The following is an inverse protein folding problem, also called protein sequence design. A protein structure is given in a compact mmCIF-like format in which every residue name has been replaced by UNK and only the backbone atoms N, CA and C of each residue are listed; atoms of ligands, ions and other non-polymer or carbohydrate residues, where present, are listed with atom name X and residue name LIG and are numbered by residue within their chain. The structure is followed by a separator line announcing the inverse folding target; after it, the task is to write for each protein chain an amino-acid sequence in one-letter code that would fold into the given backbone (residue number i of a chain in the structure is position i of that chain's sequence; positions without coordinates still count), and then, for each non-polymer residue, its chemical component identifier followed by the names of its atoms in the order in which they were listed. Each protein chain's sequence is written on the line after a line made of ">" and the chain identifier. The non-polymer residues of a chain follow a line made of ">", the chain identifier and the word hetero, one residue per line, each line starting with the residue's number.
data_IF_383693288918
#
_entry.id   IF_383693288918
#
_cell.length_a   1.000
_cell.length_b   1.000
_cell.length_c   1.000
_cell.angle_alpha   90.00
_cell.angle_beta   90.00
_cell.angle_gamma   90.00
#
_symmetry.space_group_name_H-M   'P 1'
#
loop_
_entity.id
_entity.type
_entity.pdbx_description
1 polymer ?
#
# COMPACT_ATOMS: atom_id res chain seq x y z
N UNK A 1 25.60 21.64 32.01
CA UNK A 1 25.84 21.88 30.85
C UNK A 1 25.27 20.60 29.88
N UNK A 2 25.14 19.82 30.10
CA UNK A 2 24.83 18.63 28.85
C UNK A 2 23.28 18.47 28.61
N UNK A 3 22.15 19.35 29.70
CA UNK A 3 20.87 19.06 29.30
C UNK A 3 20.53 20.22 28.24
N UNK A 4 21.25 21.39 28.21
CA UNK A 4 21.08 21.83 27.37
C UNK A 4 21.18 22.11 26.12
N UNK A 5 22.50 21.40 25.74
CA UNK A 5 22.64 20.54 24.43
C UNK A 5 22.04 19.55 23.59
N UNK A 6 21.06 18.47 24.50
CA UNK A 6 20.16 17.62 24.26
C UNK A 6 18.79 18.50 23.70
N UNK A 7 18.51 19.49 24.50
CA UNK A 7 16.98 20.36 24.41
C UNK A 7 17.51 20.65 22.91
N UNK A 8 18.59 21.71 22.74
CA UNK A 8 18.85 22.25 21.18
C UNK A 8 18.89 21.54 19.81
N UNK A 9 19.61 19.83 19.96
CA UNK A 9 19.45 19.03 19.15
C UNK A 9 18.09 18.50 19.00
N UNK A 10 17.22 18.35 20.57
CA UNK A 10 15.91 17.93 20.08
C UNK A 10 15.13 18.83 19.27
N UNK A 11 14.98 20.22 19.68
CA UNK A 11 14.79 21.37 18.68
C UNK A 11 15.12 21.68 17.24
N UNK A 12 16.16 21.32 17.34
CA UNK A 12 16.70 21.45 15.52
C UNK A 12 16.29 20.33 14.72
N UNK A 13 16.05 19.14 15.48
CA UNK A 13 15.31 17.91 14.93
C UNK A 13 13.77 17.73 14.32
N UNK A 14 13.49 18.76 15.00
CA UNK A 14 11.88 18.67 15.16
C UNK A 14 11.53 20.11 13.90
N UNK A 15 12.66 20.85 13.73
CA UNK A 15 12.55 21.90 13.01
C UNK A 15 12.89 21.43 11.36
N UNK A 16 14.25 20.63 11.40
CA UNK A 16 14.35 19.85 9.63
C UNK A 16 12.85 19.01 9.61
N UNK A 17 12.69 17.90 11.13
CA UNK A 17 11.49 17.28 10.30
C UNK A 17 10.57 17.68 9.61
N UNK A 18 10.23 19.14 10.47
CA UNK A 18 9.04 19.89 9.62
C UNK A 18 9.15 20.16 9.01
N UNK A 19 10.53 20.60 8.56
CA UNK A 19 11.02 21.53 7.13
C UNK A 19 10.53 20.15 5.68
N UNK A 20 11.09 19.00 6.07
CA UNK A 20 11.20 17.73 5.35
C UNK A 20 9.47 17.87 5.16
N UNK A 21 8.67 17.40 6.54
CA UNK A 21 7.23 16.98 5.95
C UNK A 21 6.43 18.32 5.19
N UNK A 22 7.04 19.61 5.53
CA UNK A 22 6.48 20.78 4.77
C UNK A 22 6.87 20.51 3.36
N UNK A 23 7.47 20.31 3.09
CA UNK A 23 8.73 19.95 1.57
C UNK A 23 7.97 18.68 0.70
N UNK A 24 7.50 17.87 1.21
CA UNK A 24 7.21 16.71 0.82
C UNK A 24 5.79 16.41 0.74
N UNK A 25 4.95 17.94 1.43
CA UNK A 25 3.51 18.13 1.61
C UNK A 25 3.08 18.42 0.05
N UNK A 26 4.26 19.75 -0.10
CA UNK A 26 3.81 20.77 -1.13
C UNK A 26 4.50 19.62 -2.59
N UNK A 27 5.27 18.93 -2.93
CA UNK A 27 5.78 18.37 -3.81
C UNK A 27 4.59 17.47 -3.89
N UNK A 28 4.13 17.01 -2.77
CA UNK A 28 3.02 15.56 -3.18
C UNK A 28 1.96 16.36 -3.64
N UNK A 29 1.21 17.63 -3.44
CA UNK A 29 0.30 18.51 -3.94
C UNK A 29 0.47 18.70 -5.14
N UNK A 30 2.06 19.17 -5.67
CA UNK A 30 2.26 19.08 -6.78
C UNK A 30 2.09 18.46 -7.90
N UNK A 31 2.81 16.91 -7.09
CA UNK A 31 2.31 15.79 -8.25
C UNK A 31 1.23 14.87 -7.98
N UNK A 32 0.61 15.23 -7.64
CA UNK A 32 -0.85 14.90 -7.22
C UNK A 32 -1.90 15.73 -8.19
N UNK A 33 -1.61 16.86 -8.10
CA UNK A 33 -2.36 17.88 -9.17
C UNK A 33 -3.07 17.21 -10.78
N UNK A 34 -2.38 16.68 -11.32
CA UNK A 34 -2.86 16.54 -12.57
C UNK A 34 -3.72 15.25 -12.92
N UNK A 35 -3.22 14.48 -11.52
CA UNK A 35 -4.45 13.20 -11.05
C UNK A 35 -5.80 13.73 -10.86
N UNK A 36 -5.94 14.54 -9.64
CA UNK A 36 -6.65 15.02 -9.24
C UNK A 36 -7.59 15.88 -10.61
N UNK A 37 -7.40 16.38 -11.57
CA UNK A 37 -7.77 17.32 -12.28
C UNK A 37 -8.25 16.36 -13.55
N UNK A 38 -7.97 15.31 -13.43
CA UNK A 38 -8.21 14.04 -14.49
C UNK A 38 -9.33 13.10 -13.73
N UNK A 39 -9.70 13.53 -12.56
CA UNK A 39 -10.44 12.88 -11.65
C UNK A 39 -11.93 13.41 -11.85
N UNK A 40 -11.35 14.83 -11.31
CA UNK A 40 -12.35 15.93 -11.59
C UNK A 40 -13.44 15.96 -12.86
N UNK A 41 -12.53 15.82 -13.93
CA UNK A 41 -13.35 15.66 -15.48
C UNK A 41 -14.01 15.04 -15.55
N UNK A 42 -13.84 13.65 -14.86
CA UNK A 42 -14.75 12.02 -14.86
C UNK A 42 -16.14 12.43 -13.94
N UNK A 43 -16.18 13.33 -13.26
CA UNK A 43 -16.91 14.32 -11.81
C UNK A 43 -16.43 13.42 -10.46
N UNK A 44 -15.28 12.94 -10.23
CA UNK A 44 -15.15 12.21 -9.18
C UNK A 44 -13.65 13.70 -8.86
N UNK A 45 -14.50 14.39 -7.86
CA UNK A 45 -13.92 15.48 -7.14
C UNK A 45 -13.37 15.45 -5.86
N UNK A 46 -11.93 15.07 -5.65
CA UNK A 46 -11.40 14.60 -4.19
C UNK A 46 -10.34 15.57 -3.98
N UNK A 47 -10.35 15.86 -2.67
CA UNK A 47 -9.43 16.58 -2.19
C UNK A 47 -7.76 16.00 -2.35
N UNK A 48 -7.80 14.36 -2.42
CA UNK A 48 -6.95 13.44 -2.16
C UNK A 48 -6.94 12.61 -2.50
N UNK A 49 -6.57 11.61 -3.33
CA UNK A 49 -6.33 10.01 -3.33
C UNK A 49 -7.01 9.48 -2.15
N UNK A 50 -6.93 9.73 -1.01
CA UNK A 50 -6.82 8.75 0.15
C UNK A 50 -8.26 8.85 0.39
N UNK A 51 -9.14 10.09 -0.22
CA UNK A 51 -10.60 10.00 -0.16
C UNK A 51 -11.30 9.38 -1.25
N UNK A 52 -10.85 9.28 -1.91
CA UNK A 52 -11.51 7.76 -3.16
C UNK A 52 -12.53 6.50 -2.07
N UNK A 53 -13.30 6.54 -2.43
CA UNK A 53 -14.56 4.73 -1.87
C UNK A 53 -14.62 3.87 -2.86
N UNK A 54 -15.20 3.06 -2.55
CA UNK A 54 -15.38 1.82 -3.25
C UNK A 54 -17.20 2.09 -3.84
N UNK A 55 -18.14 3.43 -4.27
CA UNK A 55 -19.14 3.45 -4.30
C UNK A 55 -19.18 3.06 -5.95
N UNK A 56 -19.88 2.44 -6.08
CA UNK A 56 -20.18 2.32 -7.55
C UNK A 56 -20.05 3.12 -8.61
N UNK A 57 -20.91 4.49 -8.69
CA UNK A 57 -20.22 5.00 -9.53
C UNK A 57 -19.20 6.12 -9.63
N UNK A 58 -18.46 6.32 -8.55
CA UNK A 58 -17.04 7.08 -8.55
C UNK A 58 -16.18 5.50 -8.59
N UNK A 59 -16.32 4.80 -8.54
CA UNK A 59 -15.49 3.58 -8.95
C UNK A 59 -15.58 3.37 -10.14
N UNK A 60 -16.76 3.49 -11.18
CA UNK A 60 -16.35 3.16 -12.67
C UNK A 60 -15.81 4.50 -13.48
N UNK A 61 -16.07 5.64 -12.76
CA UNK A 61 -15.29 6.73 -12.95
C UNK A 61 -13.62 6.68 -13.18
N UNK A 62 -13.98 6.50 -11.70
CA UNK A 62 -12.22 6.74 -11.47
C UNK A 62 -11.37 5.54 -11.87
N UNK A 63 -12.14 4.08 -12.01
CA UNK A 63 -10.71 3.36 -12.54
C UNK A 63 -9.66 3.22 -13.82
N UNK A 64 -10.49 3.91 -14.83
CA UNK A 64 -9.98 4.33 -15.98
C UNK A 64 -8.74 5.15 -15.98
N UNK A 65 -9.22 6.09 -15.19
CA UNK A 65 -7.84 7.64 -14.66
C UNK A 65 -6.26 6.79 -13.68
N UNK A 66 -7.18 5.93 -12.59
CA UNK A 66 -6.46 5.08 -11.82
C UNK A 66 -5.48 4.66 -12.63
N UNK A 67 -5.78 3.59 -13.20
CA UNK A 67 -4.96 2.59 -14.12
C UNK A 67 -4.07 3.17 -15.20
N UNK A 68 -4.62 4.84 -15.61
CA UNK A 68 -3.63 5.42 -16.30
C UNK A 68 -2.15 5.97 -15.69
N UNK A 69 -2.75 6.44 -14.43
CA UNK A 69 -1.84 7.27 -13.62
C UNK A 69 -0.88 6.42 -12.90
N UNK A 70 -1.22 5.27 -12.18
CA UNK A 70 -0.11 3.61 -11.99
C UNK A 70 0.36 3.15 -12.13
N UNK A 71 0.55 3.44 -13.84
CA UNK A 71 1.66 3.11 -15.23
C UNK A 71 2.86 4.31 -15.18
N UNK A 72 2.42 5.17 -14.39
CA UNK A 72 3.58 6.29 -14.87
C UNK A 72 3.89 6.66 -13.81
N UNK A 73 5.78 6.45 -13.66
CA UNK A 73 6.22 6.51 -12.71
C UNK A 73 6.47 7.91 -12.29
N UNK A 74 5.65 8.65 -11.24
CA UNK A 74 6.13 10.02 -10.46
C UNK A 74 7.02 10.20 -9.68
N UNK A 75 6.93 9.52 -8.32
CA UNK A 75 7.52 9.54 -7.53
C UNK A 75 6.98 8.56 -6.59
N UNK A 76 7.68 7.52 -5.59
CA UNK A 76 7.76 6.35 -5.01
C UNK A 76 6.69 6.30 -4.26
N UNK A 77 6.43 7.72 -3.49
CA UNK A 77 4.87 7.78 -2.48
C UNK A 77 3.62 8.50 -3.38
N UNK A 78 3.71 9.02 -4.04
CA UNK A 78 2.50 8.54 -5.24
C UNK A 78 2.06 7.89 -6.21
N UNK A 79 3.08 6.78 -6.84
CA UNK A 79 2.33 5.87 -6.63
C UNK A 79 2.05 4.44 -5.85
N UNK A 80 2.59 4.64 -4.29
CA UNK A 80 2.02 4.09 -3.16
C UNK A 80 0.30 4.29 -3.08
N UNK A 81 0.29 5.72 -3.38
CA UNK A 81 -0.79 6.18 -3.20
C UNK A 81 -2.20 5.68 -4.51
N UNK A 82 -1.99 5.70 -5.46
CA UNK A 82 -2.35 5.08 -6.36
C UNK A 82 -2.27 3.77 -6.51
N UNK A 83 -1.34 2.96 -6.02
CA UNK A 83 -1.85 1.86 -6.04
C UNK A 83 -2.65 1.21 -4.69
N UNK A 84 -2.74 1.98 -3.64
CA UNK A 84 -3.70 1.88 -2.42
C UNK A 84 -5.32 2.83 -2.98
N UNK A 85 -5.29 3.25 -3.89
CA UNK A 85 -6.56 3.83 -4.23
C UNK A 85 -7.32 2.90 -4.95
N UNK A 86 -6.12 1.87 -6.43
CA UNK A 86 -6.83 1.19 -6.39
C UNK A 86 -7.49 -0.27 -5.68
N UNK A 87 -6.78 -0.56 -4.90
CA UNK A 87 -7.09 -0.93 -3.74
C UNK A 87 -8.38 -0.75 -2.78
N UNK A 88 -8.64 0.20 -2.36
CA UNK A 88 -9.43 0.83 -1.59
C UNK A 88 -10.79 1.13 -2.85
N UNK A 89 -10.68 1.44 -3.83
CA UNK A 89 -11.71 1.25 -4.77
C UNK A 89 -12.30 0.03 -4.83
N UNK A 90 -11.56 -0.95 -4.66
CA UNK A 90 -11.73 -2.58 -5.05
C UNK A 90 -11.72 -2.99 -7.12
N UNK A 91 -10.78 -2.41 -7.45
CA UNK A 91 -10.43 -2.84 -8.31
C UNK A 91 -10.25 -4.02 -8.83
N UNK A 92 -11.44 -5.03 -8.41
CA UNK A 92 -11.11 -6.51 -9.01
C UNK A 92 -11.12 -6.72 -10.18
N UNK A 93 -11.46 -5.97 -11.15
CA UNK A 93 -11.30 -6.21 -13.22
C UNK A 93 -9.65 -6.31 -13.13
N UNK A 94 -8.66 -5.61 -12.21
CA UNK A 94 -7.63 -5.27 -12.41
C UNK A 94 -6.16 -6.10 -11.32
N UNK A 95 -7.19 -7.36 -11.33
CA UNK A 95 -6.35 -8.31 -10.60
C UNK A 95 -5.08 -8.72 -11.23
N UNK A 96 -4.88 -8.99 -12.73
CA UNK A 96 -4.24 -9.78 -13.28
C UNK A 96 -2.59 -7.92 -13.49
N UNK A 97 -3.44 -7.54 -14.02
CA UNK A 97 -2.50 -5.86 -13.94
C UNK A 97 -1.97 -5.62 -12.45
N UNK A 98 -2.26 -5.70 -11.46
CA UNK A 98 -1.87 -5.58 -10.38
C UNK A 98 -0.85 -6.65 -9.49
N UNK A 99 -0.99 -7.61 -10.10
CA UNK A 99 -0.38 -8.79 -9.90
C UNK A 99 0.96 -8.71 -10.77
N UNK A 100 1.01 -8.19 -12.54
CA UNK A 100 1.98 -7.95 -13.08
C UNK A 100 2.83 -7.08 -12.68
N UNK A 101 1.91 -5.54 -12.58
CA UNK A 101 2.65 -4.31 -11.65
C UNK A 101 3.50 -4.88 -10.34
N UNK A 102 2.86 -5.68 -9.58
CA UNK A 102 3.89 -5.86 -8.15
C UNK A 102 5.26 -6.82 -8.94
N UNK A 103 4.65 -7.88 -9.70
CA UNK A 103 5.99 -8.81 -9.70
C UNK A 103 7.05 -7.90 -10.74
N UNK A 104 7.04 -6.74 -11.24
CA UNK A 104 7.99 -5.87 -12.33
C UNK A 104 8.83 -5.59 -11.16
N UNK A 105 7.66 -4.51 -9.86
CA UNK A 105 8.24 -3.47 -9.41
C UNK A 105 9.73 -4.37 -8.09
N UNK A 106 10.46 -3.32 -8.42
CA UNK A 106 11.87 -3.89 -7.37
C UNK A 106 11.51 -3.39 -6.62
N UNK A 107 11.30 -3.63 -4.93
CA UNK A 107 10.99 -3.82 -4.22
C UNK A 107 12.11 -3.12 -3.28
N UNK A 108 13.61 -2.69 -3.54
CA UNK A 108 14.77 -2.11 -3.04
C UNK A 108 14.75 -0.77 -3.49
N UNK A 109 14.21 -0.42 -4.44
CA UNK A 109 14.70 0.52 -5.66
C UNK A 109 12.64 1.36 -5.33
N UNK A 110 11.90 0.60 -5.27
CA UNK A 110 10.70 1.39 -4.85
C UNK A 110 9.71 0.74 -3.81
N UNK A 111 10.06 0.77 -2.85
CA UNK A 111 9.49 -0.08 -1.51
C UNK A 111 8.33 0.45 -1.29
N UNK A 112 7.85 1.74 -1.35
CA UNK A 112 6.72 2.40 -0.96
C UNK A 112 5.98 2.09 -1.95
N UNK A 113 5.87 2.24 -3.67
CA UNK A 113 5.44 1.95 -4.21
C UNK A 113 5.20 0.02 -4.36
N UNK A 114 5.82 -0.80 -4.32
CA UNK A 114 5.65 -2.38 -4.29
C UNK A 114 4.69 -2.91 -2.91
N UNK A 115 4.96 -1.88 -1.39
CA UNK A 115 3.66 -1.84 -0.48
C UNK A 115 2.62 -1.50 -0.62
N UNK A 116 2.40 -0.14 -1.68
CA UNK A 116 1.31 -0.30 -2.40
C UNK A 116 0.39 -1.16 -2.61
N UNK A 117 1.30 -1.73 -3.82
CA UNK A 117 0.63 -2.89 -4.50
C UNK A 117 0.14 -3.95 -3.67
N UNK A 118 0.60 -4.50 -3.01
CA UNK A 118 1.11 -5.65 -1.90
C UNK A 118 -0.13 -5.78 -0.95
N UNK A 119 -0.78 -4.12 -0.40
CA UNK A 119 -1.98 -3.29 -0.40
C UNK A 119 -3.41 -3.69 -0.96
N UNK A 120 -2.99 -3.14 -2.50
CA UNK A 120 -3.83 -3.17 -3.11
C UNK A 120 -4.26 -4.73 -3.85
N UNK A 121 -3.60 -6.05 -4.02
CA UNK A 121 -3.81 -7.11 -3.73
C UNK A 121 -4.74 -7.66 -2.87
N UNK A 122 -4.27 -7.16 -1.11
CA UNK A 122 -4.68 -7.51 -0.43
C UNK A 122 -6.44 -7.55 -0.61
N UNK A 123 -6.63 -6.27 -0.71
CA UNK A 123 -7.90 -5.45 -0.79
C UNK A 123 -9.15 -5.75 -1.79
N UNK A 124 -8.25 -6.28 -3.18
CA UNK A 124 -8.89 -6.88 -4.40
C UNK A 124 -9.03 -8.19 -4.19
N UNK A 125 -8.08 -9.21 -3.75
CA UNK A 125 -8.39 -10.57 -3.64
C UNK A 125 -9.63 -11.00 -2.98
N UNK A 126 -10.07 -12.03 -4.02
CA UNK A 126 -11.42 -12.97 -4.19
C UNK A 126 -11.20 -14.24 -4.10
N UNK A 127 -12.48 -15.24 -3.79
CA UNK A 127 -12.21 -16.58 -3.46
C UNK A 127 -11.68 -16.97 -4.84
N UNK A 128 -11.55 -16.43 -6.20
CA UNK A 128 -11.48 -16.79 -7.20
C UNK A 128 -9.89 -16.64 -7.43
N UNK A 129 -8.96 -15.64 -6.93
CA UNK A 129 -7.81 -15.25 -6.84
C UNK A 129 -6.98 -15.61 -5.76
N UNK A 130 -7.15 -16.41 -4.75
CA UNK A 130 -6.82 -16.43 -3.78
C UNK A 130 -5.42 -17.61 -3.52
N UNK A 131 -5.77 -18.76 -4.89
CA UNK A 131 -5.12 -19.49 -4.74
C UNK A 131 -2.85 -18.97 -5.54
N UNK A 132 -3.69 -17.82 -6.41
CA UNK A 132 -2.66 -16.84 -6.88
C UNK A 132 -1.97 -15.75 -5.77
N UNK A 133 -3.14 -15.37 -5.00
CA UNK A 133 -2.54 -14.54 -4.24
C UNK A 133 -1.68 -15.36 -2.94
N UNK A 134 -2.07 -16.61 -2.75
CA UNK A 134 -1.10 -16.79 -1.23
C UNK A 134 0.40 -18.04 -2.32
N UNK A 135 0.13 -18.09 -3.61
CA UNK A 135 1.14 -18.35 -4.57
C UNK A 135 2.82 -16.90 -4.42
N UNK A 136 2.37 -15.69 -4.26
CA UNK A 136 2.85 -14.45 -4.01
C UNK A 136 3.19 -13.95 -2.89
N UNK A 137 2.04 -14.61 -1.89
CA UNK A 137 2.72 -14.34 -0.48
C UNK A 137 3.49 -15.14 0.04
N UNK A 138 3.89 -16.51 -0.39
CA UNK A 138 5.23 -17.47 -0.27
C UNK A 138 6.42 -17.25 -1.12
N UNK A 139 6.23 -16.49 -2.15
CA UNK A 139 7.42 -15.52 -2.64
C UNK A 139 8.53 -15.42 -2.37
N UNK A 140 9.38 -15.32 -1.56
CA UNK A 140 10.31 -14.65 -0.84
C UNK A 140 11.24 -14.07 -1.89
N UNK A 141 11.01 -13.77 -3.16
CA UNK A 141 11.72 -12.65 -4.15
C UNK A 141 10.69 -11.18 -3.87
N UNK A 142 9.80 -11.60 -2.98
CA UNK A 142 8.99 -9.99 -2.69
C UNK A 142 9.42 -9.32 -1.54
N UNK A 143 10.48 -10.11 -0.70
CA UNK A 143 10.71 -9.21 0.30
C UNK A 143 9.69 -9.21 1.53
N UNK A 144 9.94 -8.46 2.58
CA UNK A 144 8.70 -8.20 3.44
C UNK A 144 7.63 -7.08 2.66
N UNK A 145 7.47 -6.35 1.73
CA UNK A 145 6.52 -6.04 1.23
C UNK A 145 5.25 -7.23 1.62
N UNK A 146 5.29 -8.64 1.42
CA UNK A 146 4.34 -9.83 1.73
C UNK A 146 4.09 -9.57 3.12
N UNK A 147 4.68 -8.78 4.65
CA UNK A 147 3.75 -8.90 5.19
C UNK A 147 2.39 -7.88 5.63
N UNK A 148 2.26 -7.25 3.99
CA UNK A 148 1.20 -6.22 4.33
C UNK A 148 -0.36 -7.23 3.50
N UNK A 149 0.06 -8.51 2.91
CA UNK A 149 -0.72 -8.81 2.17
C UNK A 149 -1.04 -9.88 3.60
N UNK A 150 -1.00 -9.90 4.78
CA UNK A 150 -1.02 -11.18 5.72
C UNK A 150 -2.31 -10.54 6.26
N UNK A 151 -3.17 -9.08 6.11
CA UNK A 151 -4.13 -8.43 6.65
C UNK A 151 -4.98 -9.73 5.58
N UNK A 152 -4.89 -9.66 4.65
CA UNK A 152 -6.64 -10.62 4.49
C UNK A 152 -6.22 -11.87 4.81
N UNK A 153 -5.34 -12.48 4.69
CA UNK A 153 -5.47 -14.12 5.92
C UNK A 153 -6.15 -13.79 7.22
N UNK A 154 -5.29 -12.95 7.53
CA UNK A 154 -5.51 -12.44 9.23
C UNK A 154 -7.13 -12.33 9.57
N UNK A 155 -7.95 -12.01 8.32
CA UNK A 155 -9.31 -11.56 8.63
C UNK A 155 -10.27 -13.32 8.76
N UNK A 156 -9.53 -13.92 7.39
CA UNK A 156 -9.95 -15.32 7.60
C UNK A 156 -10.04 -16.34 8.70
N UNK A 157 -11.16 -17.30 9.01
CA UNK A 157 -10.69 -18.06 9.86
C UNK A 157 -10.99 -19.76 9.55
N UNK A 158 -10.83 -20.26 8.36
CA UNK A 158 -11.10 -21.16 7.60
C UNK A 158 -10.07 -22.25 8.09
N UNK A 159 -9.88 -23.71 8.72
CA UNK A 159 -9.10 -24.49 8.84
C UNK A 159 -7.76 -24.08 7.40
N UNK A 160 -7.97 -24.21 6.76
CA UNK A 160 -7.05 -24.25 5.74
C UNK A 160 -6.09 -22.76 5.59
N UNK A 161 -6.70 -21.54 6.10
CA UNK A 161 -6.09 -20.19 6.16
C UNK A 161 -5.10 -20.36 8.01
N UNK A 162 -5.85 -21.19 8.85
CA UNK A 162 -4.93 -21.33 10.02
C UNK A 162 -3.55 -22.04 9.63
N UNK A 163 -3.92 -23.36 8.73
CA UNK A 163 -2.49 -24.17 8.89
C UNK A 163 -1.52 -23.41 7.56
N UNK A 164 -1.79 -22.37 6.58
CA UNK A 164 -1.05 -21.76 6.04
C UNK A 164 -0.48 -20.45 6.99
N UNK A 165 -1.17 -20.02 7.90
CA UNK A 165 -0.39 -18.87 9.05
C UNK A 165 0.96 -19.59 9.55
N UNK A 166 0.38 -21.04 10.21
CA UNK A 166 1.57 -21.58 10.90
C UNK A 166 2.49 -21.52 10.13
N UNK A 167 2.19 -22.33 8.70
CA UNK A 167 3.52 -22.56 7.59
C UNK A 167 4.61 -21.39 7.57
N UNK A 168 3.73 -20.32 7.32
CA UNK A 168 4.49 -18.69 7.10
C UNK A 168 4.94 -18.36 8.17
N UNK A 169 4.56 -18.56 9.89
CA UNK A 169 5.37 -18.31 10.61
C UNK A 169 6.91 -18.97 11.04
N UNK A 170 6.93 -19.56 10.00
CA UNK A 170 8.48 -19.97 10.24
C UNK A 170 8.94 -18.97 8.90
N UNK A 171 8.46 -18.36 8.39
CA UNK A 171 9.28 -17.43 7.47
C UNK A 171 9.94 -16.02 7.86
N UNK A 172 10.99 -16.35 7.38
CA UNK A 172 12.34 -15.03 8.58
C UNK A 172 11.83 -13.56 8.31
N UNK A 173 10.68 -13.18 7.10
CA UNK A 173 10.20 -12.23 6.66
C UNK A 173 8.81 -11.70 7.50
N UNK A 174 8.17 -12.77 7.58
CA UNK A 174 6.98 -12.80 8.18
C UNK A 174 6.80 -13.33 9.57
N UNK A 175 7.30 -13.96 10.03
CA UNK A 175 7.15 -14.32 11.32
C UNK A 175 7.41 -13.46 12.32
N UNK A 176 7.88 -12.71 12.43
CA UNK A 176 7.70 -11.02 13.66
C UNK A 176 6.57 -10.89 13.38
N UNK A 177 5.85 -10.39 12.60
CA UNK A 177 4.69 -9.62 12.09
C UNK A 177 3.73 -11.14 12.31
N UNK A 178 3.16 -12.04 12.14
CA UNK A 178 2.55 -13.28 12.34
C UNK A 178 2.91 -13.18 14.17
N UNK A 179 3.90 -12.99 14.82
CA UNK A 179 4.14 -13.66 15.97
C UNK A 179 3.42 -12.73 16.87
N UNK A 180 3.26 -11.49 16.38
CA UNK A 180 3.17 -10.39 17.18
C UNK A 180 1.16 -10.52 17.26
N UNK A 181 0.46 -11.38 16.68
CA UNK A 181 -1.22 -11.28 16.34
C UNK A 181 -1.31 -12.74 17.71
N UNK A 182 -0.33 -13.48 18.11
CA UNK A 182 -1.05 -13.91 18.92
C UNK A 182 -0.81 -13.11 20.83
N UNK A 183 -0.13 -12.38 21.34
CA UNK A 183 0.00 -11.51 21.62
C UNK A 183 -0.50 -10.40 22.11
N UNK A 184 -1.58 -10.13 21.25
CA UNK A 184 -2.99 -9.36 21.23
C UNK A 184 -4.13 -10.57 21.62
N UNK A 185 -4.32 -11.35 21.69
CA UNK A 185 -5.20 -12.08 22.38
C UNK A 185 -5.56 -12.18 23.59
N UNK A 186 -4.51 -11.52 24.60
CA UNK A 186 -5.43 -11.21 25.65
C UNK A 186 -5.93 -10.43 26.43
#
# INVERSE_FOLDING_TARGET
>A
MKTQDKVIESVAMREEREKRIREMTELRRTLQQPILRELESVGVSVKSLWHLGSEEDPHKRSLPVLVKHVQIFYHDQINEELARALGRIKAVECWDFLVELFCKTDGLVHRNFKDGLAVALSDTATKQTMDEYISLLRDKRHGDSRILMLRKLRRLRQPEIIALIDELAEDEDLKIEIGSWKRKRR
#
